data_IF_393500094750
#
_entry.id   IF_393500094750
#
_cell.length_a   1.000
_cell.length_b   1.000
_cell.length_c   1.000
_cell.angle_alpha   90.00
_cell.angle_beta   90.00
_cell.angle_gamma   90.00
#
_symmetry.space_group_name_H-M   'P 1'
#
loop_
_entity.id
_entity.type
_entity.pdbx_description
1 polymer ?
#
# COMPACT_ATOMS: atom_id res chain seq x y z
N UNK A 1 33.12 24.36 0.81
CA UNK A 1 33.88 23.46 1.12
C UNK A 1 34.51 22.95 2.76
N UNK A 2 33.54 22.89 3.35
CA UNK A 2 33.08 21.12 2.99
C UNK A 2 31.72 21.02 3.77
N UNK A 3 30.81 20.32 2.85
CA UNK A 3 30.38 19.14 3.52
C UNK A 3 28.97 18.66 4.37
N UNK A 4 28.15 18.75 3.67
CA UNK A 4 26.80 18.49 3.99
C UNK A 4 27.14 16.76 4.79
N UNK A 5 26.29 16.43 6.15
CA UNK A 5 25.56 15.69 6.77
C UNK A 5 24.41 16.00 7.35
N UNK A 6 23.79 15.69 6.56
CA UNK A 6 21.99 15.72 6.28
C UNK A 6 21.98 14.48 7.33
N UNK A 7 22.08 14.03 8.55
CA UNK A 7 21.85 12.90 9.08
C UNK A 7 20.20 12.91 9.85
N UNK A 8 19.34 13.30 8.56
CA UNK A 8 17.56 12.41 9.13
C UNK A 8 17.31 11.47 9.28
N UNK A 9 17.60 11.77 10.82
CA UNK A 9 16.63 10.58 11.53
C UNK A 9 15.11 9.84 10.94
N UNK A 10 15.04 9.46 10.14
CA UNK A 10 13.50 8.43 9.80
C UNK A 10 13.54 7.00 10.63
N UNK A 11 13.28 7.30 11.93
CA UNK A 11 13.59 6.32 12.36
C UNK A 11 13.19 4.68 11.98
N UNK A 12 13.71 3.26 12.38
CA UNK A 12 13.86 2.02 12.05
C UNK A 12 13.07 1.83 12.52
N UNK A 13 10.95 1.91 12.78
CA UNK A 13 10.50 0.81 13.39
C UNK A 13 10.44 -0.63 12.91
N UNK A 14 10.82 -1.07 14.44
CA UNK A 14 10.82 -2.75 14.41
C UNK A 14 9.43 -2.99 14.82
N UNK A 15 8.24 -3.63 13.80
CA UNK A 15 7.08 -3.94 14.45
C UNK A 15 7.10 -5.45 14.23
N UNK A 16 6.84 -6.28 15.65
CA UNK A 16 6.39 -7.66 15.74
C UNK A 16 5.22 -7.77 15.38
N UNK A 17 5.42 -8.92 14.71
CA UNK A 17 3.53 -9.59 13.54
C UNK A 17 3.90 -10.95 14.40
N UNK A 18 2.39 -11.50 14.88
CA UNK A 18 2.35 -12.90 15.80
C UNK A 18 1.24 -13.14 14.35
N UNK A 19 1.68 -14.42 14.09
CA UNK A 19 0.96 -15.41 12.82
C UNK A 19 0.76 -16.80 13.15
N UNK A 20 0.34 -17.77 13.45
CA UNK A 20 0.21 -19.15 13.84
C UNK A 20 1.61 -19.48 14.85
N UNK A 21 1.65 -18.73 15.91
CA UNK A 21 2.17 -19.09 17.13
C UNK A 21 3.26 -18.66 16.96
N UNK A 22 4.09 -18.05 15.51
CA UNK A 22 5.31 -17.74 15.03
C UNK A 22 5.25 -16.10 15.50
N UNK A 23 6.44 -15.28 16.22
CA UNK A 23 7.08 -14.36 16.31
C UNK A 23 7.79 -13.88 15.19
N UNK A 24 6.97 -12.60 13.98
CA UNK A 24 7.97 -12.41 13.09
C UNK A 24 8.54 -10.79 13.42
N UNK A 25 10.32 -10.83 13.24
CA UNK A 25 10.46 -9.03 13.01
C UNK A 25 10.22 -8.12 12.04
N UNK A 26 9.35 -7.58 11.65
CA UNK A 26 9.35 -6.70 10.57
C UNK A 26 9.98 -5.40 10.74
N UNK A 27 11.60 -4.93 10.17
CA UNK A 27 11.78 -4.02 10.14
C UNK A 27 11.85 -3.08 8.88
N UNK A 28 10.79 -2.01 8.98
CA UNK A 28 10.52 -1.04 8.00
C UNK A 28 11.64 0.07 8.20
N UNK A 29 12.32 0.10 7.00
CA UNK A 29 13.55 1.59 6.61
C UNK A 29 13.00 2.14 5.63
N UNK A 30 12.49 2.09 5.02
CA UNK A 30 11.73 3.05 3.76
C UNK A 30 10.39 3.46 3.75
N UNK A 31 10.50 5.02 4.28
CA UNK A 31 9.19 5.67 4.23
C UNK A 31 8.84 6.18 2.73
N UNK A 32 7.65 6.38 2.83
CA UNK A 32 7.30 7.40 1.53
C UNK A 32 7.26 8.32 2.08
N UNK A 33 7.95 9.98 1.53
CA UNK A 33 7.82 11.09 1.71
C UNK A 33 6.43 11.90 1.78
N UNK A 34 5.65 11.64 0.90
CA UNK A 34 4.56 12.04 0.11
C UNK A 34 2.94 11.23 1.48
N UNK A 35 2.98 9.90 1.79
CA UNK A 35 2.03 9.78 3.04
C UNK A 35 2.66 8.95 4.13
N UNK A 36 3.90 8.85 4.58
CA UNK A 36 4.99 8.19 5.36
C UNK A 36 4.62 6.84 5.41
N UNK A 37 4.06 5.92 4.86
CA UNK A 37 3.83 4.53 4.67
C UNK A 37 5.21 3.96 4.68
N UNK A 38 5.27 2.82 5.79
CA UNK A 38 6.99 2.25 5.70
C UNK A 38 6.49 1.19 5.02
N UNK A 39 7.76 0.95 4.36
CA UNK A 39 8.04 -0.59 3.57
C UNK A 39 9.38 -1.45 4.22
N UNK A 40 9.50 -2.77 3.79
CA UNK A 40 10.66 -3.40 3.85
C UNK A 40 11.75 -3.28 3.00
N UNK A 41 11.51 -2.79 2.06
CA UNK A 41 12.46 -3.28 0.86
C UNK A 41 12.18 -1.08 -0.06
N UNK A 42 13.63 -0.89 0.03
CA UNK A 42 13.51 0.29 -1.50
C UNK A 42 12.65 -0.05 -1.92
N UNK A 43 12.91 -0.84 -2.75
CA UNK A 43 12.42 -1.27 -4.16
C UNK A 43 10.79 -0.92 -4.05
N UNK A 44 10.01 -1.66 -3.02
CA UNK A 44 8.78 -1.33 -2.49
C UNK A 44 7.87 -0.26 -2.49
N UNK A 45 9.01 0.91 -1.67
CA UNK A 45 8.96 1.85 -1.28
C UNK A 45 8.92 3.13 -2.59
N UNK A 46 9.76 2.95 -3.73
CA UNK A 46 10.35 3.37 -4.99
C UNK A 46 9.04 2.94 -5.71
N UNK A 47 8.69 1.79 -5.34
CA UNK A 47 7.36 1.11 -6.96
C UNK A 47 6.04 2.12 -6.35
N UNK A 48 5.90 1.99 -5.06
CA UNK A 48 4.61 2.72 -4.19
C UNK A 48 4.67 4.19 -4.52
N UNK A 49 5.94 4.94 -4.33
CA UNK A 49 6.29 6.36 -4.32
C UNK A 49 5.47 6.58 -6.06
N UNK A 50 5.50 5.98 -6.98
CA UNK A 50 5.88 6.27 -8.18
C UNK A 50 4.48 5.79 -8.91
N UNK A 51 3.89 4.62 -8.86
CA UNK A 51 2.94 4.23 -8.88
C UNK A 51 1.58 4.36 -8.05
N UNK A 52 1.57 4.29 -6.87
CA UNK A 52 0.36 4.27 -5.97
C UNK A 52 0.54 5.69 -5.37
N UNK A 53 1.35 6.39 -4.56
CA UNK A 53 1.23 7.76 -4.16
C UNK A 53 0.55 8.84 -5.08
N UNK A 54 -0.45 9.21 -4.69
CA UNK A 54 -1.00 10.06 -5.26
C UNK A 54 -1.52 9.99 -6.14
N UNK A 55 -1.87 8.94 -6.84
CA UNK A 55 -2.43 8.08 -7.59
C UNK A 55 -3.92 7.99 -7.72
N UNK A 56 -5.41 8.94 -7.83
CA UNK A 56 -6.43 8.10 -8.17
C UNK A 56 -7.10 6.90 -7.82
N UNK A 57 -7.80 6.63 -7.81
CA UNK A 57 -8.38 5.32 -7.60
C UNK A 57 -9.40 5.37 -8.94
N UNK A 58 -8.27 3.78 -10.13
CA UNK A 58 -9.05 4.09 -10.86
C UNK A 58 -10.30 3.62 -11.55
N UNK A 59 -10.74 1.92 -10.41
CA UNK A 59 -11.65 1.55 -10.42
C UNK A 59 -12.73 1.43 -9.16
N UNK A 60 -13.90 1.60 -9.59
CA UNK A 60 -15.16 1.54 -8.74
C UNK A 60 -15.96 -0.05 -8.42
N UNK A 61 -16.08 0.03 -7.32
CA UNK A 61 -17.36 -1.39 -7.45
C UNK A 61 -18.52 -0.87 -8.27
N UNK A 62 -19.24 -1.29 -8.58
CA UNK A 62 -21.16 -1.46 -9.42
C UNK A 62 -21.46 -1.64 -8.73
N UNK A 63 -21.57 -1.98 -7.43
CA UNK A 63 -22.45 -2.18 -6.26
C UNK A 63 -22.61 -1.15 -4.75
N UNK A 64 -21.30 -1.08 -4.95
CA UNK A 64 -21.08 0.06 -3.66
C UNK A 64 -20.04 1.42 -3.83
N UNK A 65 -19.83 1.99 -3.04
CA UNK A 65 -18.95 3.06 -3.25
C UNK A 65 -17.56 2.73 -3.16
N UNK A 66 -17.14 1.30 -3.13
CA UNK A 66 -15.51 0.94 -2.93
C UNK A 66 -14.66 1.23 -3.90
N UNK A 67 -13.46 2.08 -3.71
CA UNK A 67 -13.05 2.75 -5.13
C UNK A 67 -11.44 2.09 -4.55
N UNK A 68 -10.78 1.91 -5.82
CA UNK A 68 -9.57 1.60 -5.82
C UNK A 68 -8.74 1.70 -6.47
N UNK A 69 -7.30 1.32 -6.92
CA UNK A 69 -6.11 1.71 -7.95
C UNK A 69 -5.73 0.66 -8.78
N UNK A 70 -6.26 -0.53 -8.37
CA UNK A 70 -6.37 -2.09 -8.87
C UNK A 70 -7.61 -2.61 -9.13
N UNK A 71 -7.49 -3.42 -10.23
CA UNK A 71 -8.58 -4.25 -10.66
C UNK A 71 -8.71 -5.75 -9.67
N UNK A 72 -7.22 -6.20 -9.58
CA UNK A 72 -7.35 -7.33 -8.34
C UNK A 72 -8.36 -7.20 -6.58
N UNK A 73 -7.78 -5.72 -6.48
CA UNK A 73 -8.49 -5.39 -4.85
C UNK A 73 -10.11 -5.13 -5.60
N UNK A 74 -10.44 -4.69 -6.84
CA UNK A 74 -11.98 -4.89 -6.29
C UNK A 74 -12.73 -6.12 -6.79
N UNK A 75 -11.82 -7.34 -7.49
CA UNK A 75 -12.37 -8.86 -7.73
C UNK A 75 -12.26 -9.33 -6.26
N UNK A 76 -11.32 -9.11 -5.96
CA UNK A 76 -11.44 -9.63 -4.23
C UNK A 76 -12.44 -8.74 -3.46
N UNK A 77 -12.74 -7.30 -3.11
CA UNK A 77 -13.81 -7.08 -3.07
C UNK A 77 -15.06 -7.65 -3.11
N UNK A 78 -15.75 -7.81 -4.19
CA UNK A 78 -17.23 -8.57 -5.08
C UNK A 78 -17.27 -9.59 -4.16
N UNK A 79 -16.14 -10.33 -4.24
CA UNK A 79 -15.78 -11.99 -3.80
C UNK A 79 -16.24 -11.92 -2.09
N UNK A 80 -15.71 -10.92 -1.22
CA UNK A 80 -16.02 -11.03 0.03
C UNK A 80 -17.32 -10.22 0.46
N UNK A 81 -17.55 -9.18 0.12
CA UNK A 81 -18.81 -8.56 0.31
C UNK A 81 -20.10 -8.53 -0.62
N UNK A 82 -20.19 -9.08 -1.89
CA UNK A 82 -20.79 -9.22 -2.47
C UNK A 82 -20.87 -10.67 -3.24
N UNK A 83 -21.31 -11.41 -2.10
CA UNK A 83 -21.61 -12.75 -2.65
C UNK A 83 -22.65 -13.33 -3.65
N UNK A 84 -22.13 -13.72 -4.66
CA UNK A 84 -23.14 -14.09 -5.91
C UNK A 84 -23.81 -13.29 -7.00
N UNK A 85 -22.62 -12.02 -6.31
CA UNK A 85 -22.87 -10.89 -7.58
C UNK A 85 -21.42 -10.69 -8.72
N UNK A 86 -21.58 -9.99 -10.08
CA UNK A 86 -20.79 -10.73 -11.46
C UNK A 86 -19.60 -10.07 -10.91
N UNK A 87 -18.42 -10.61 -11.31
CA UNK A 87 -16.74 -10.09 -11.12
C UNK A 87 -16.88 -8.93 -11.99
N UNK A 88 -17.29 -7.80 -11.94
CA UNK A 88 -17.24 -6.46 -12.57
C UNK A 88 -16.47 -5.25 -11.97
N UNK A 89 -16.05 -4.43 -12.66
CA UNK A 89 -15.58 -3.27 -12.08
C UNK A 89 -15.88 -1.78 -13.01
N UNK A 90 -16.23 -1.12 -12.65
CA UNK A 90 -16.12 0.67 -13.56
C UNK A 90 -15.56 0.81 -13.81
N UNK A 91 -14.68 1.69 -14.77
CA UNK A 91 -13.74 2.54 -14.97
C UNK A 91 -13.85 3.78 -14.65
N UNK A 92 -12.75 4.57 -13.62
CA UNK A 92 -13.76 5.89 -13.26
C UNK A 92 -12.63 6.86 -14.24
N UNK A 93 -12.10 6.72 -15.28
CA UNK A 93 -11.03 7.43 -16.59
C UNK A 93 -10.59 6.62 -17.28
#
# INVERSE_FOLDING_TARGET
FDSLNFSGAHQYETRQIRKRGKVYSVNKSHYCPRCNRGFTLKKNMSRHLRHECGMAPKYQCPYCDKLSKFTQNIYAHIRKYHPGQALCFRRLY
#
